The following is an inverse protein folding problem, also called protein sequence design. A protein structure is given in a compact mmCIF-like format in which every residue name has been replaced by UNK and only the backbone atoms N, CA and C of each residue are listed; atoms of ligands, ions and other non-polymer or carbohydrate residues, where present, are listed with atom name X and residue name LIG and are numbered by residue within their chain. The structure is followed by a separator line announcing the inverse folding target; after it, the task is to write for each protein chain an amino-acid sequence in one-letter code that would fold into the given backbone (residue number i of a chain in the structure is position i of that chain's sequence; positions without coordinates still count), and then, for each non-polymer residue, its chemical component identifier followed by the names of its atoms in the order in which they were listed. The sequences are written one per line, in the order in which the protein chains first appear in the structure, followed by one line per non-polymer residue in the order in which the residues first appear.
data_IF_083358809502
#
_entry.id   IF_083358809502
#
_cell.length_a   1.000
_cell.length_b   1.000
_cell.length_c   1.000
_cell.angle_alpha   90.00
_cell.angle_beta   90.00
_cell.angle_gamma   90.00
#
_symmetry.space_group_name_H-M   'P 1'
#
loop_
_entity.id
_entity.type
_entity.pdbx_description
1 polymer ?
#
# COMPACT_ATOMS: atom_id res chain seq x y z
N UNK A 1 -19.38 -47.80 26.70
CA UNK A 1 -19.23 -46.18 27.21
C UNK A 1 -17.85 -45.65 26.72
N UNK A 2 -16.46 -45.87 27.44
CA UNK A 2 -15.14 -45.31 26.46
C UNK A 2 -15.40 -45.51 25.24
N UNK A 3 -15.45 -46.38 24.47
CA UNK A 3 -15.53 -46.75 23.19
C UNK A 3 -16.36 -45.93 22.11
N UNK A 4 -17.54 -45.37 23.12
CA UNK A 4 -18.08 -44.59 21.80
C UNK A 4 -17.71 -42.76 21.82
N UNK A 5 -16.74 -43.12 23.58
CA UNK A 5 -16.07 -41.41 23.02
C UNK A 5 -14.83 -41.49 22.45
N UNK A 6 -14.64 -42.23 22.64
CA UNK A 6 -13.37 -42.31 21.46
C UNK A 6 -13.44 -42.41 19.64
N UNK A 7 -14.57 -42.74 19.58
CA UNK A 7 -15.28 -42.70 18.46
C UNK A 7 -15.63 -41.34 17.80
N UNK A 8 -16.40 -40.43 18.87
CA UNK A 8 -16.51 -39.14 18.98
C UNK A 8 -15.84 -38.36 18.96
N UNK A 9 -14.59 -38.38 19.66
CA UNK A 9 -13.34 -37.43 19.55
C UNK A 9 -12.70 -37.82 17.93
N UNK A 10 -12.43 -39.10 17.97
CA UNK A 10 -12.09 -39.32 16.42
C UNK A 10 -12.68 -38.96 15.64
N UNK A 11 -13.82 -38.30 15.01
CA UNK A 11 -15.07 -38.03 14.28
C UNK A 11 -14.54 -36.45 14.51
N UNK A 12 -14.84 -36.21 15.58
CA UNK A 12 -14.27 -34.49 15.54
C UNK A 12 -12.85 -33.86 15.32
N UNK A 13 -11.77 -34.83 15.42
CA UNK A 13 -10.97 -34.53 15.02
C UNK A 13 -10.63 -34.30 13.64
N UNK A 14 -11.11 -35.47 12.67
CA UNK A 14 -11.52 -35.58 11.91
C UNK A 14 -11.86 -34.46 10.72
N UNK A 15 -13.34 -34.08 11.68
CA UNK A 15 -14.16 -32.86 10.80
C UNK A 15 -13.66 -31.29 11.10
N UNK A 16 -12.53 -31.16 12.38
CA UNK A 16 -11.65 -29.87 12.52
C UNK A 16 -10.32 -29.96 11.11
N UNK A 17 -9.66 -31.27 11.33
CA UNK A 17 -9.15 -31.55 10.33
C UNK A 17 -9.54 -31.37 8.85
N UNK A 18 -10.38 -31.80 8.07
CA UNK A 18 -11.16 -31.27 7.25
C UNK A 18 -11.69 -29.98 7.10
N UNK A 19 -12.11 -29.20 8.57
CA UNK A 19 -12.56 -27.59 7.98
C UNK A 19 -11.24 -27.22 7.79
N UNK A 20 -10.36 -27.57 8.40
CA UNK A 20 -8.85 -26.97 8.80
C UNK A 20 -8.39 -27.10 6.83
N UNK A 21 -8.39 -28.19 6.34
CA UNK A 21 -8.32 -28.52 5.20
C UNK A 21 -9.32 -27.89 4.12
N UNK A 22 -10.16 -27.50 3.91
CA UNK A 22 -11.25 -26.65 3.65
C UNK A 22 -11.03 -24.96 3.49
N UNK A 23 -10.70 -24.76 4.89
CA UNK A 23 -10.31 -23.37 4.88
C UNK A 23 -8.72 -23.12 4.24
N UNK A 24 -7.71 -24.04 4.37
CA UNK A 24 -6.72 -24.08 4.05
C UNK A 24 -6.81 -24.62 2.13
N UNK A 25 -7.71 -24.54 1.54
CA UNK A 25 -8.01 -24.84 0.23
C UNK A 25 -7.06 -23.92 -0.47
N UNK A 26 -6.23 -23.71 -0.92
CA UNK A 26 -5.74 -22.96 -1.76
C UNK A 26 -6.82 -22.48 -2.84
N UNK A 27 -7.83 -21.10 -2.96
CA UNK A 27 -8.70 -20.74 -4.23
C UNK A 27 -7.21 -21.15 -5.36
N UNK A 28 -8.15 -21.59 -6.21
CA UNK A 28 -7.70 -22.46 -7.45
C UNK A 28 -6.67 -21.33 -8.24
N UNK A 29 -5.12 -21.50 -8.24
CA UNK A 29 -4.13 -20.75 -7.84
C UNK A 29 -4.96 -19.70 -9.34
N UNK A 30 -5.40 -18.80 -9.38
CA UNK A 30 -5.19 -17.79 -10.49
C UNK A 30 -3.54 -17.19 -10.63
N UNK A 31 -2.88 -18.19 -11.35
CA UNK A 31 -1.63 -17.98 -11.98
C UNK A 31 -1.77 -16.69 -13.04
N UNK A 32 -1.07 -15.52 -12.21
CA UNK A 32 -0.58 -14.11 -13.05
C UNK A 32 -1.47 -14.04 -14.50
N UNK A 33 -2.65 -13.59 -14.69
CA UNK A 33 -2.82 -12.92 -15.80
C UNK A 33 -3.60 -11.02 -15.32
N UNK A 34 -2.12 -10.54 -16.25
CA UNK A 34 -1.97 -10.07 -17.69
C UNK A 34 -1.21 -9.43 -17.79
N UNK A 35 -0.36 -9.78 -18.68
CA UNK A 35 0.68 -8.82 -19.36
C UNK A 35 0.32 -7.93 -20.23
N UNK A 36 0.48 -6.51 -20.25
CA UNK A 36 -0.20 -5.51 -20.93
C UNK A 36 -0.35 -6.11 -22.87
N UNK A 37 -1.06 -6.08 -23.31
CA UNK A 37 -1.27 -5.93 -25.00
C UNK A 37 -1.06 -4.78 -25.54
N UNK A 38 0.24 -4.27 -26.11
CA UNK A 38 -0.33 -2.59 -26.84
C UNK A 38 -1.38 -2.85 -28.16
N UNK A 39 -2.33 -2.18 -27.69
CA UNK A 39 -3.62 -1.42 -28.66
C UNK A 39 -4.24 -2.21 -29.47
N UNK A 40 -5.50 -1.82 -28.57
CA UNK A 40 -6.58 -1.94 -29.84
C UNK A 40 -7.65 -1.20 -29.23
N UNK A 41 -7.62 0.12 -29.60
CA UNK A 41 -8.84 1.24 -29.41
C UNK A 41 -9.90 0.93 -29.70
N UNK A 42 -11.11 0.81 -28.94
CA UNK A 42 -12.61 1.22 -29.81
C UNK A 42 -13.00 2.41 -30.60
N UNK A 43 -12.44 2.10 -31.92
CA UNK A 43 -13.40 3.33 -32.99
C UNK A 43 -14.34 2.96 -33.11
N UNK A 44 -15.11 4.11 -32.56
CA UNK A 44 -16.89 3.95 -32.75
C UNK A 44 -16.93 4.61 -33.99
N UNK A 45 -17.32 4.09 -34.98
CA UNK A 45 -18.14 4.54 -36.08
C UNK A 45 -19.13 3.52 -36.48
N UNK A 46 -20.08 3.37 -36.77
CA UNK A 46 -21.07 2.47 -37.57
C UNK A 46 -21.26 2.64 -39.23
N UNK A 47 -22.14 1.48 -39.36
CA UNK A 47 -22.42 1.13 -40.85
C UNK A 47 -21.72 0.39 -41.55
N UNK A 48 -22.51 -1.01 -41.69
CA UNK A 48 -22.51 -1.96 -42.69
C UNK A 48 -21.15 -2.35 -43.50
N UNK A 49 -20.76 -3.54 -43.71
CA UNK A 49 -20.92 -4.32 -44.96
C UNK A 49 -20.06 -5.99 -44.59
N UNK A 50 -21.19 -6.96 -45.41
CA UNK A 50 -20.84 -8.51 -44.86
C UNK A 50 -19.80 -9.19 -45.08
N UNK A 51 -19.84 -10.44 -45.16
CA UNK A 51 -18.34 -10.73 -44.69
C UNK A 51 -17.47 -11.71 -45.71
N UNK A 52 -16.25 -11.70 -45.36
CA UNK A 52 -14.95 -12.42 -45.53
C UNK A 52 -14.54 -13.54 -44.73
N UNK A 53 -14.67 -14.41 -44.76
CA UNK A 53 -14.25 -15.57 -44.20
C UNK A 53 -12.54 -16.18 -44.18
N UNK A 54 -11.63 -15.72 -43.42
CA UNK A 54 -10.70 -16.26 -43.33
C UNK A 54 -10.74 -16.96 -41.79
N UNK A 55 -10.51 -18.13 -41.52
CA UNK A 55 -9.69 -19.13 -40.65
C UNK A 55 -8.72 -19.38 -40.07
N UNK A 56 -8.50 -18.42 -38.83
CA UNK A 56 -7.79 -19.45 -37.85
C UNK A 56 -8.34 -19.44 -36.98
N UNK A 57 -8.80 -20.02 -35.81
CA UNK A 57 -9.44 -20.31 -34.52
C UNK A 57 -7.98 -19.84 -33.54
N UNK A 58 -7.99 -18.52 -32.99
CA UNK A 58 -6.81 -18.16 -32.14
C UNK A 58 -7.73 -17.87 -30.74
N UNK A 59 -7.75 -18.96 -29.79
CA UNK A 59 -8.02 -19.25 -29.13
C UNK A 59 -7.82 -18.14 -27.82
N UNK A 60 -8.37 -17.52 -26.93
CA UNK A 60 -7.63 -16.20 -26.43
C UNK A 60 -6.16 -17.09 -25.47
N UNK A 61 -5.49 -16.32 -25.79
CA UNK A 61 -3.94 -16.62 -25.76
C UNK A 61 -3.67 -16.92 -24.15
N UNK A 62 -3.34 -17.79 -23.83
CA UNK A 62 -3.44 -18.39 -22.50
C UNK A 62 -2.33 -17.66 -21.28
N UNK A 63 -2.98 -17.23 -20.16
CA UNK A 63 -1.97 -16.49 -19.24
C UNK A 63 -0.52 -17.39 -19.24
N UNK A 64 0.47 -16.62 -19.55
CA UNK A 64 1.60 -17.25 -19.22
C UNK A 64 2.40 -17.19 -17.73
N UNK A 65 2.64 -18.27 -17.28
CA UNK A 65 3.17 -18.69 -15.89
C UNK A 65 4.06 -17.98 -15.60
N UNK A 66 4.24 -17.20 -14.58
CA UNK A 66 5.75 -16.83 -13.90
C UNK A 66 6.79 -18.10 -13.40
N UNK A 67 7.93 -18.46 -13.40
CA UNK A 67 8.68 -19.12 -12.85
C UNK A 67 8.38 -19.08 -11.36
N UNK A 68 8.82 -20.29 -10.53
CA UNK A 68 8.69 -20.56 -8.87
C UNK A 68 9.69 -19.68 -8.70
N UNK A 69 10.87 -18.96 -9.02
CA UNK A 69 11.74 -18.51 -8.21
C UNK A 69 11.49 -16.94 -8.68
N UNK A 70 11.13 -16.23 -9.92
CA UNK A 70 10.71 -15.48 -9.66
C UNK A 70 9.16 -14.79 -8.76
N UNK A 71 8.42 -15.74 -9.06
CA UNK A 71 7.17 -15.97 -7.92
C UNK A 71 7.37 -15.61 -6.34
N UNK A 72 8.42 -16.68 -6.00
CA UNK A 72 9.14 -16.39 -5.04
C UNK A 72 9.39 -15.00 -4.55
N UNK A 73 10.66 -14.54 -5.49
CA UNK A 73 11.15 -13.39 -4.74
C UNK A 73 10.39 -12.01 -5.01
N UNK A 74 8.80 -12.15 -5.97
CA UNK A 74 7.55 -11.09 -5.93
C UNK A 74 6.90 -11.33 -4.46
N UNK A 75 6.95 -12.69 -4.28
CA UNK A 75 5.98 -12.78 -2.62
C UNK A 75 7.10 -12.29 -1.94
N UNK A 76 8.30 -12.31 -1.60
CA UNK A 76 9.02 -12.04 -0.27
C UNK A 76 9.15 -10.36 -0.38
N UNK A 77 9.04 -10.02 -1.66
CA UNK A 77 9.24 -8.27 -2.02
C UNK A 77 7.94 -7.64 -1.22
N UNK A 78 6.54 -8.45 -1.75
CA UNK A 78 5.73 -7.81 -1.08
C UNK A 78 5.41 -8.39 0.43
N UNK A 79 5.83 -9.20 1.04
CA UNK A 79 5.62 -9.72 2.41
C UNK A 79 6.37 -8.35 3.57
N UNK A 80 7.44 -8.18 3.10
CA UNK A 80 8.00 -6.51 3.04
C UNK A 80 7.50 -5.43 2.91
N UNK A 81 6.96 -5.09 2.28
CA UNK A 81 6.02 -4.35 1.83
C UNK A 81 5.20 -4.35 2.86
N UNK A 82 4.54 -5.28 2.71
CA UNK A 82 3.35 -4.97 3.91
C UNK A 82 4.02 -5.12 5.23
N UNK A 83 4.67 -5.96 5.74
CA UNK A 83 5.48 -5.44 6.96
C UNK A 83 5.56 -3.49 7.39
N UNK A 84 6.28 -3.17 5.95
CA UNK A 84 6.37 -1.60 5.93
C UNK A 84 4.95 -0.78 6.30
N UNK A 85 4.25 -1.28 5.74
CA UNK A 85 2.96 -0.97 5.82
C UNK A 85 2.23 -1.01 6.88
N UNK A 86 2.06 -2.47 7.52
CA UNK A 86 1.76 -2.50 9.08
C UNK A 86 2.60 -1.33 10.03
N UNK A 87 3.49 -1.14 10.01
CA UNK A 87 4.26 -0.32 10.47
C UNK A 87 3.56 1.10 9.99
N UNK A 88 3.15 1.90 9.22
CA UNK A 88 2.58 2.89 9.41
C UNK A 88 1.48 3.16 9.84
N UNK A 89 0.68 2.00 9.82
CA UNK A 89 -0.90 1.85 10.46
C UNK A 89 -0.35 1.90 12.46
N UNK A 90 0.35 0.85 12.43
CA UNK A 90 0.60 0.85 14.09
C UNK A 90 1.68 2.11 14.32
N UNK A 91 1.99 3.07 13.69
CA UNK A 91 2.12 4.33 14.17
C UNK A 91 1.05 5.45 14.05
N UNK A 92 0.09 5.29 12.81
CA UNK A 92 -1.19 5.77 12.64
C UNK A 92 -2.07 5.91 14.07
N UNK A 93 -2.06 4.73 14.69
CA UNK A 93 -2.68 4.00 15.72
C UNK A 93 -2.38 4.50 16.93
N UNK A 94 -1.47 5.42 17.06
CA UNK A 94 -0.73 5.98 18.60
C UNK A 94 -0.89 6.98 18.36
N UNK A 95 -2.10 7.97 17.46
CA UNK A 95 -2.49 9.31 17.27
C UNK A 95 -3.68 9.50 17.74
N UNK A 96 -4.56 7.92 16.73
CA UNK A 96 -5.94 8.21 17.31
C UNK A 96 -6.17 7.65 18.67
N UNK A 97 -5.73 7.54 19.77
CA UNK A 97 -5.51 7.51 20.96
C UNK A 97 -4.96 8.56 21.67
N UNK A 98 -4.59 9.67 20.82
CA UNK A 98 -4.36 10.90 21.50
C UNK A 98 -5.78 12.09 21.17
N UNK A 99 -6.63 12.06 19.61
CA UNK A 99 -7.20 13.04 19.26
C UNK A 99 -8.76 12.36 19.24
N UNK A 100 -9.27 13.25 20.13
CA UNK A 100 -10.99 13.55 19.98
C UNK A 100 -11.15 12.68 18.57
N UNK A 101 -12.26 12.11 18.41
CA UNK A 101 -12.83 11.48 16.99
C UNK A 101 -13.33 12.41 16.05
N UNK A 102 -13.65 13.50 16.52
CA UNK A 102 -14.41 14.65 15.64
C UNK A 102 -12.51 15.24 14.77
N UNK A 103 -11.28 15.06 14.93
CA UNK A 103 -10.57 15.96 14.55
C UNK A 103 -10.30 15.18 12.81
N UNK A 104 -10.14 15.86 11.58
CA UNK A 104 -9.52 15.25 9.94
C UNK A 104 -8.43 15.50 10.49
N UNK A 105 -6.87 15.04 10.90
CA UNK A 105 -5.75 14.27 10.42
C UNK A 105 -4.98 14.35 9.40
N UNK A 106 -4.80 15.40 8.42
CA UNK A 106 -4.68 14.85 7.34
C UNK A 106 -3.27 13.78 6.78
N UNK A 107 -2.23 14.27 8.09
CA UNK A 107 -1.21 13.67 7.63
C UNK A 107 -1.65 12.19 8.05
N UNK A 108 -2.01 11.55 8.97
CA UNK A 108 -2.52 9.92 9.34
C UNK A 108 -3.85 10.04 8.49
N UNK A 109 -4.79 10.44 7.77
CA UNK A 109 -4.96 10.22 6.68
C UNK A 109 -4.72 9.28 5.27
N UNK A 110 -3.75 10.59 5.22
CA UNK A 110 -2.83 10.47 3.82
C UNK A 110 -1.82 9.10 3.99
N UNK A 111 -1.67 9.28 5.42
CA UNK A 111 -0.69 7.67 5.82
C UNK A 111 -1.28 5.93 5.95
N UNK A 112 -2.56 6.46 6.25
CA UNK A 112 -3.40 5.54 6.27
C UNK A 112 -3.82 5.09 4.78
N UNK A 113 -4.47 6.07 4.17
CA UNK A 113 -4.49 5.60 2.35
C UNK A 113 -2.87 4.91 1.41
N UNK A 114 -2.21 5.58 1.90
CA UNK A 114 -0.62 5.07 1.21
C UNK A 114 -0.79 3.32 2.00
N UNK A 115 -1.00 3.11 3.42
CA UNK A 115 -1.02 1.79 3.87
C UNK A 115 -1.82 0.55 2.93
N UNK A 116 -2.83 1.20 2.58
CA UNK A 116 -4.31 0.32 2.27
C UNK A 116 -3.92 -0.13 0.49
N UNK A 117 -2.89 1.42 0.01
CA UNK A 117 -2.80 1.62 -1.29
C UNK A 117 -1.78 0.14 -1.29
N UNK A 118 -0.60 0.12 -0.67
CA UNK A 118 0.68 -0.71 -0.53
C UNK A 118 0.10 -1.99 -0.63
N UNK A 119 -1.01 -2.22 0.47
CA UNK A 119 -1.41 -3.36 0.98
C UNK A 119 -2.63 -4.16 -0.26
N UNK A 120 -2.71 -3.26 -1.12
CA UNK A 120 -3.67 -4.04 -2.06
C UNK A 120 -2.58 -4.13 -3.24
N UNK A 121 -1.30 -3.61 -3.06
CA UNK A 121 -0.30 -4.01 -4.54
C UNK A 121 0.65 -5.46 -3.90
N UNK A 122 0.57 -5.46 -2.13
CA UNK A 122 1.26 -6.75 -1.26
C UNK A 122 0.02 -7.99 -2.21
N UNK A 123 -1.05 -7.67 -2.18
CA UNK A 123 -2.24 -8.92 -2.31
C UNK A 123 -2.13 -9.13 -4.17
N UNK A 124 -1.75 -8.03 -4.83
CA UNK A 124 -1.47 -8.60 -6.04
C UNK A 124 -0.45 -9.51 -6.06
N UNK A 125 0.94 -9.47 -5.40
CA UNK A 125 1.99 -10.46 -5.40
C UNK A 125 1.84 -11.63 -5.19
N UNK A 126 0.48 -11.93 -4.45
CA UNK A 126 -0.40 -12.61 -3.51
C UNK A 126 -1.56 -13.60 -4.76
N UNK A 127 -1.67 -13.32 -5.92
CA UNK A 127 -2.45 -13.35 -6.89
C UNK A 127 -4.28 -12.97 -6.01
N UNK A 128 -3.94 -12.33 -5.09
CA UNK A 128 -5.22 -12.11 -4.36
C UNK A 128 -5.83 -10.18 -4.47
N UNK A 129 -6.82 -10.18 -3.77
CA UNK A 129 -7.07 -8.58 -3.60
C UNK A 129 -7.89 -8.03 -5.25
N UNK A 130 -7.94 -7.27 -4.97
CA UNK A 130 -8.56 -6.23 -6.30
C UNK A 130 -7.61 -6.23 -8.05
N UNK A 131 -6.42 -5.70 -7.79
CA UNK A 131 -5.66 -5.97 -8.87
C UNK A 131 -5.43 -6.91 -9.34
N UNK A 132 -5.96 -7.28 -10.45
CA UNK A 132 -5.95 -8.39 -11.45
C UNK A 132 -4.45 -8.15 -12.65
N UNK A 133 -4.71 -6.84 -12.88
CA UNK A 133 -3.82 -7.22 -13.85
C UNK A 133 -2.58 -6.74 -13.44
N UNK A 134 -1.16 -6.48 -14.29
CA UNK A 134 -0.34 -5.62 -14.58
C UNK A 134 -0.43 -4.23 -14.59
N UNK A 135 -1.32 -3.63 -15.75
CA UNK A 135 -1.53 -2.34 -15.75
C UNK A 135 -2.30 -1.93 -14.58
N UNK A 136 -3.35 -2.60 -13.63
CA UNK A 136 -4.00 -2.15 -12.45
C UNK A 136 -2.43 -1.77 -11.32
N UNK A 137 -1.50 -2.90 -10.93
CA UNK A 137 -0.68 -2.49 -10.47
C UNK A 137 0.45 -1.19 -10.92
N UNK A 138 0.78 -0.77 -12.22
CA UNK A 138 0.80 0.25 -12.24
C UNK A 138 0.29 1.48 -12.47
N UNK A 139 -1.30 0.84 -12.76
CA UNK A 139 -1.71 2.18 -12.14
C UNK A 139 -1.81 2.81 -11.13
N UNK A 140 -2.04 2.08 -9.91
CA UNK A 140 -1.82 1.90 -8.59
C UNK A 140 -0.78 2.30 -8.01
N UNK A 141 0.38 1.92 -8.85
CA UNK A 141 1.59 2.89 -8.58
C UNK A 141 2.00 4.40 -8.87
N UNK A 142 1.07 4.74 -9.58
CA UNK A 142 1.08 5.91 -9.77
C UNK A 142 0.09 6.73 -9.18
N UNK A 143 -1.12 6.35 -8.44
CA UNK A 143 -2.08 6.46 -7.31
C UNK A 143 -0.92 6.64 -6.07
N UNK A 144 0.01 5.65 -5.86
CA UNK A 144 0.76 5.63 -4.31
C UNK A 144 1.27 7.03 -4.79
N UNK A 145 2.13 7.11 -5.58
CA UNK A 145 3.45 8.17 -5.89
C UNK A 145 2.54 9.82 -5.79
N UNK A 146 1.23 9.39 -6.46
CA UNK A 146 0.12 11.19 -6.06
C UNK A 146 -0.08 11.20 -4.57
N UNK A 147 -0.26 10.44 -4.40
CA UNK A 147 -0.86 10.38 -2.61
C UNK A 147 0.35 10.42 -1.46
N UNK A 148 1.87 9.89 -1.67
CA UNK A 148 2.94 10.47 -1.01
C UNK A 148 3.51 11.98 -1.50
N UNK A 149 2.93 12.26 -2.81
CA UNK A 149 3.54 13.92 -3.03
C UNK A 149 2.20 14.64 -2.50
N UNK A 150 1.09 14.64 -2.50
CA UNK A 150 0.12 15.32 -0.86
C UNK A 150 0.65 14.90 0.39
N UNK A 151 1.13 13.83 1.08
CA UNK A 151 1.19 13.63 2.07
C UNK A 151 2.79 14.57 2.10
N UNK A 152 4.02 14.98 1.36
CA UNK A 152 5.00 15.50 1.24
C UNK A 152 4.41 16.82 1.54
N UNK A 153 3.51 17.23 1.17
CA UNK A 153 2.63 18.49 1.13
C UNK A 153 2.41 19.24 2.49
N UNK A 154 1.42 18.45 2.84
CA UNK A 154 0.97 18.72 4.10
C UNK A 154 1.90 18.55 5.53
N UNK A 155 2.92 17.70 5.30
CA UNK A 155 4.29 16.99 6.37
C UNK A 155 5.21 18.60 6.47
N UNK A 156 5.00 19.19 5.01
CA UNK A 156 5.84 20.43 4.67
C UNK A 156 5.09 21.82 5.60
N UNK A 157 3.75 21.88 5.13
CA UNK A 157 2.68 22.73 6.11
C UNK A 157 3.22 22.59 7.33
N UNK A 158 3.25 21.45 7.97
CA UNK A 158 3.16 20.91 9.58
C UNK A 158 4.80 21.53 10.14
N UNK A 159 5.45 21.03 8.87
CA UNK A 159 7.11 21.27 9.74
C UNK A 159 7.33 23.03 10.00
N UNK A 160 6.65 24.11 9.01
CA UNK A 160 6.75 25.38 9.81
C UNK A 160 6.35 25.99 11.11
N UNK A 161 5.41 24.94 11.67
CA UNK A 161 5.24 25.03 12.62
C UNK A 161 5.54 24.32 14.04
N UNK A 162 6.34 23.34 13.48
CA UNK A 162 7.63 23.27 14.65
C UNK A 162 8.41 23.62 14.61
N UNK A 163 8.84 23.94 15.78
CA UNK A 163 9.67 25.37 16.21
C UNK A 163 11.51 25.06 15.65
N UNK A 164 12.34 25.75 15.82
CA UNK A 164 13.69 25.04 15.31
C UNK A 164 14.45 24.12 16.32
N UNK A 165 14.97 22.68 16.19
CA UNK A 165 15.26 21.99 17.39
C UNK A 165 15.57 20.74 16.15
N UNK A 166 16.47 19.44 17.28
CA UNK A 166 16.79 18.35 16.64
C UNK A 166 15.38 17.87 15.84
N UNK A 167 14.49 17.37 16.30
CA UNK A 167 13.42 17.01 15.65
C UNK A 167 12.73 17.54 14.43
N UNK A 168 12.99 18.92 14.65
CA UNK A 168 12.35 19.01 13.00
C UNK A 168 13.54 18.83 12.05
N UNK A 169 14.73 19.01 12.52
CA UNK A 169 15.62 18.44 11.33
C UNK A 169 15.92 17.60 11.11
N UNK A 170 15.33 16.05 12.11
CA UNK A 170 15.43 14.66 11.23
C UNK A 170 14.20 15.05 10.66
N UNK A 171 13.21 15.18 11.26
CA UNK A 171 11.86 15.05 10.40
C UNK A 171 12.09 15.93 8.74
N UNK A 172 12.84 17.21 8.78
CA UNK A 172 13.29 16.89 7.05
C UNK A 172 13.93 16.78 6.36
N UNK A 173 15.22 15.44 6.90
CA UNK A 173 15.60 14.90 6.77
C UNK A 173 15.39 13.31 6.26
N UNK A 174 14.14 13.08 6.82
CA UNK A 174 13.07 11.77 6.04
C UNK A 174 12.68 12.58 4.95
N UNK A 175 11.55 13.59 5.35
CA UNK A 175 11.22 14.47 4.20
C UNK A 175 11.51 14.43 2.99
N UNK A 176 13.06 15.05 3.03
CA UNK A 176 13.19 15.90 1.21
C UNK A 176 14.02 14.26 0.47
N UNK A 177 13.49 13.03 0.89
CA UNK A 177 13.98 12.17 0.60
C UNK A 177 12.90 12.00 -0.15
N UNK A 178 11.33 12.08 -0.18
CA UNK A 178 10.23 11.53 -0.76
C UNK A 178 10.16 11.81 -1.79
N UNK A 179 10.15 13.46 -2.22
CA UNK A 179 10.52 13.90 -3.99
C UNK A 179 11.26 12.55 -4.54
N UNK A 180 12.41 12.24 -4.04
CA UNK A 180 13.13 11.57 -5.39
C UNK A 180 12.50 10.09 -5.49
N UNK A 181 12.03 9.08 -4.62
CA UNK A 181 11.44 8.09 -3.94
C UNK A 181 10.14 8.03 -4.84
N UNK A 182 9.42 9.18 -4.90
CA UNK A 182 7.91 9.33 -5.95
C UNK A 182 8.86 9.97 -7.54
N UNK A 183 9.75 10.19 -7.43
CA UNK A 183 10.30 10.39 -8.88
C UNK A 183 10.46 8.99 -9.79
N UNK A 184 11.34 8.22 -8.93
CA UNK A 184 11.51 6.72 -9.03
C UNK A 184 10.48 6.37 -9.63
N UNK A 185 9.50 5.68 -8.31
CA UNK A 185 8.45 5.14 -8.61
C UNK A 185 7.54 5.83 -10.11
N UNK A 186 7.79 6.78 -10.61
CA UNK A 186 6.90 7.58 -11.53
C UNK A 186 7.50 7.05 -12.77
N UNK A 187 8.51 7.28 -12.90
CA UNK A 187 9.44 7.36 -13.89
C UNK A 187 9.38 5.53 -14.61
N UNK A 188 9.45 4.51 -13.41
CA UNK A 188 9.25 3.14 -13.47
C UNK A 188 7.64 2.59 -14.06
N UNK A 189 6.88 3.38 -13.51
CA UNK A 189 5.60 3.09 -14.05
C UNK A 189 5.19 3.74 -15.29
N UNK A 190 5.55 4.23 -15.57
CA UNK A 190 5.34 5.09 -17.26
C UNK A 190 6.26 5.12 -18.10
N UNK A 191 7.64 4.19 -18.13
CA UNK A 191 7.99 3.56 -19.04
C UNK A 191 6.95 2.57 -19.68
N UNK A 192 7.27 2.60 -21.13
CA UNK A 192 6.29 1.46 -21.69
C UNK A 192 7.73 0.15 -21.54
N UNK A 193 7.29 -1.04 -21.36
CA UNK A 193 7.51 -2.00 -21.82
C UNK A 193 7.01 -3.54 -22.48
N UNK A 194 7.47 -4.44 -23.10
CA UNK A 194 7.56 -5.14 -23.82
C UNK A 194 8.01 -6.29 -23.67
N UNK A 195 6.64 -7.13 -23.67
CA UNK A 195 7.80 -8.74 -23.57
C UNK A 195 7.84 -8.88 -21.89
N UNK A 196 7.78 -10.32 -22.04
CA UNK A 196 7.52 -11.11 -20.63
C UNK A 196 8.88 -11.11 -19.35
N UNK A 197 9.88 -11.03 -19.77
CA UNK A 197 10.95 -10.89 -19.10
C UNK A 197 10.94 -9.39 -18.57
N UNK A 198 10.53 -8.46 -19.25
CA UNK A 198 10.79 -7.13 -19.00
C UNK A 198 9.87 -6.80 -17.95
N UNK A 199 8.41 -6.77 -18.36
CA UNK A 199 7.53 -7.18 -17.36
C UNK A 199 7.68 -7.56 -16.06
N UNK A 200 8.34 -8.45 -15.83
CA UNK A 200 8.37 -9.14 -14.88
C UNK A 200 9.20 -8.13 -14.10
N UNK A 201 10.56 -7.84 -14.51
CA UNK A 201 11.78 -6.91 -13.89
C UNK A 201 10.58 -5.34 -13.66
N UNK A 202 10.17 -5.08 -14.52
CA UNK A 202 8.96 -3.57 -14.07
C UNK A 202 7.82 -3.94 -13.17
N UNK A 203 7.40 -5.20 -12.73
CA UNK A 203 6.28 -5.14 -11.83
C UNK A 203 7.84 -5.37 -10.70
N UNK A 204 9.06 -5.96 -10.33
CA UNK A 204 9.42 -6.41 -9.46
C UNK A 204 10.13 -4.88 -9.07
N UNK A 205 10.15 -4.07 -9.67
CA UNK A 205 10.45 -2.91 -9.44
C UNK A 205 10.18 -1.79 -8.55
N UNK A 206 8.41 -1.62 -9.46
CA UNK A 206 7.22 -0.75 -9.01
C UNK A 206 7.24 -1.70 -7.42
N UNK A 207 7.39 -2.99 -7.02
CA UNK A 207 6.98 -3.53 -5.77
C UNK A 207 8.38 -2.78 -4.56
N UNK A 208 9.31 -2.77 -5.19
CA UNK A 208 10.83 -2.40 -4.57
C UNK A 208 10.75 -0.82 -4.32
N UNK A 209 10.62 -0.02 -5.26
CA UNK A 209 10.39 1.16 -5.07
C UNK A 209 8.95 1.64 -3.93
N UNK A 210 8.01 1.09 -4.32
CA UNK A 210 6.95 0.74 -2.93
C UNK A 210 7.40 1.32 -1.87
N UNK A 211 8.12 -0.32 -2.12
CA UNK A 211 8.54 -0.18 -0.28
C UNK A 211 9.27 0.84 0.07
N UNK A 212 10.54 1.11 -0.61
CA UNK A 212 11.23 1.96 -0.58
C UNK A 212 10.99 3.27 0.27
N UNK A 213 9.51 3.57 -0.89
CA UNK A 213 9.48 4.76 -0.24
C UNK A 213 8.24 4.89 1.06
N UNK A 214 7.66 3.10 1.22
CA UNK A 214 6.80 2.85 2.74
C UNK A 214 7.59 3.40 3.70
N UNK A 215 8.82 2.85 3.77
CA UNK A 215 9.83 2.62 4.52
C UNK A 215 10.27 3.88 4.86
N UNK A 216 10.02 5.02 4.20
CA UNK A 216 10.84 7.05 4.60
C UNK A 216 9.59 6.93 4.98
N UNK A 217 8.14 7.28 4.62
CA UNK A 217 6.75 7.54 5.15
C UNK A 217 6.72 6.61 6.92
N UNK A 218 7.19 5.73 6.73
CA UNK A 218 6.88 5.08 8.32
C UNK A 218 7.77 6.13 9.05
N UNK A 219 9.17 6.39 8.73
CA UNK A 219 9.78 7.33 9.55
C UNK A 219 9.10 8.82 9.48
N UNK A 220 8.47 9.40 8.42
CA UNK A 220 8.34 10.81 8.07
C UNK A 220 6.89 10.82 8.96
N UNK A 221 6.02 9.65 9.74
CA UNK A 221 5.11 9.68 9.98
C UNK A 221 5.41 9.65 11.72
N UNK A 222 6.50 9.12 12.13
CA UNK A 222 7.00 8.76 13.58
C UNK A 222 7.74 9.61 13.99
N UNK A 223 8.31 11.02 12.99
CA UNK A 223 8.89 12.22 13.56
C UNK A 223 8.50 12.78 13.87
N UNK A 224 7.09 12.90 12.76
CA UNK A 224 5.93 14.06 12.69
C UNK A 224 5.46 14.04 14.29
N UNK A 225 4.81 12.56 14.70
CA UNK A 225 4.44 12.57 16.11
C UNK A 225 5.34 12.83 17.48
N UNK A 226 6.84 12.78 17.28
CA UNK A 226 7.42 13.12 17.98
C UNK A 226 7.41 14.52 18.40
N UNK A 227 7.59 15.46 16.97
CA UNK A 227 7.43 16.70 16.52
C UNK A 227 6.31 17.57 17.51
N UNK A 228 4.96 17.00 17.04
CA UNK A 228 3.41 17.36 17.80
C UNK A 228 3.55 17.27 19.24
N UNK A 229 4.20 15.71 19.68
CA UNK A 229 3.84 15.43 21.30
C UNK A 229 5.17 16.45 22.13
N UNK A 230 6.63 16.79 21.30
CA UNK A 230 7.36 18.05 21.81
C UNK A 230 6.90 19.34 21.92
N UNK A 231 6.31 19.40 21.13
CA UNK A 231 5.71 21.22 20.90
C UNK A 231 4.92 21.49 22.11
N UNK A 232 3.63 20.14 22.07
CA UNK A 232 2.98 20.69 23.25
C UNK A 232 3.60 20.66 24.63
N UNK A 233 4.47 19.78 25.24
CA UNK A 233 5.01 19.86 26.07
C UNK A 233 5.88 20.98 26.44
N UNK A 234 6.93 21.79 25.22
CA UNK A 234 6.99 22.76 25.60
C UNK A 234 6.33 23.92 26.04
N UNK A 235 5.33 24.12 25.36
CA UNK A 235 4.63 25.18 25.65
C UNK A 235 3.78 25.32 27.01
N UNK A 236 3.88 23.53 27.29
CA UNK A 236 2.95 23.73 28.70
C UNK A 236 4.01 23.76 29.95
N UNK A 237 5.53 23.49 29.59
CA UNK A 237 6.59 24.31 30.37
C UNK A 237 7.48 25.89 30.11
N UNK A 238 6.53 26.70 29.44
CA UNK A 238 6.91 28.09 29.72
C UNK A 238 5.46 28.79 30.28
N UNK A 239 4.74 28.15 30.43
CA UNK A 239 3.54 28.50 31.43
C UNK A 239 3.00 29.59 30.47
N UNK A 240 2.91 29.69 29.63
CA UNK A 240 1.98 30.35 27.84
C UNK A 240 1.17 29.91 27.91
N UNK A 241 0.42 29.32 28.49
CA UNK A 241 -0.71 28.08 28.80
C UNK A 241 -2.07 28.63 29.71
N UNK A 242 -2.86 29.18 28.82
CA UNK A 242 -4.22 29.03 29.74
C UNK A 242 -5.22 28.06 29.76
N UNK A 243 -5.06 26.74 28.95
CA UNK A 243 -5.57 25.44 29.23
C UNK A 243 -5.05 24.59 28.99
N UNK A 244 -5.46 23.64 29.40
CA UNK A 244 -4.79 21.73 29.87
C UNK A 244 -4.21 21.30 28.27
N UNK A 245 -2.82 20.98 28.65
CA UNK A 245 -2.55 20.10 27.11
C UNK A 245 -3.36 18.83 26.70
N UNK A 246 -4.30 18.73 27.04
CA UNK A 246 -4.96 17.76 26.22
C UNK A 246 -5.82 18.74 25.30
N UNK A 247 -6.05 20.23 25.98
CA UNK A 247 -7.23 20.84 24.75
C UNK A 247 -6.03 21.10 23.54
N UNK A 248 -4.49 21.56 24.13
CA UNK A 248 -3.90 22.44 23.33
C UNK A 248 -3.50 21.28 22.31
N UNK A 249 -3.39 20.03 22.62
CA UNK A 249 -3.02 19.08 21.40
C UNK A 249 -4.44 18.83 20.27
N UNK A 250 -5.89 18.80 20.85
CA UNK A 250 -6.86 19.13 20.37
C UNK A 250 -6.34 20.17 19.31
N UNK A 251 -6.34 21.69 19.88
CA UNK A 251 -6.27 22.95 18.65
C UNK A 251 -4.70 22.50 17.80
N UNK A 252 -3.67 22.02 18.40
CA UNK A 252 -2.51 22.08 17.22
C UNK A 252 -2.90 21.11 16.45
N UNK A 253 -3.82 20.27 16.36
CA UNK A 253 -4.02 19.01 15.72
C UNK A 253 -5.45 19.24 14.88
N UNK A 254 -6.67 20.30 15.20
CA UNK A 254 -7.55 20.85 15.15
C UNK A 254 -7.67 22.03 13.95
N UNK A 255 -6.59 22.80 13.55
CA UNK A 255 -6.12 24.22 13.29
C UNK A 255 -5.97 23.21 11.49
N UNK A 256 -6.89 22.74 11.20
CA UNK A 256 -7.12 22.43 9.27
C UNK A 256 -5.13 22.63 8.91
N UNK A 257 -5.16 22.03 8.53
CA UNK A 257 -4.65 21.23 7.43
C UNK A 257 -4.86 20.62 6.78
#
# INVERSE_FOLDING_TARGET
MWLNLVGDVKSLTKDISDQIMAENKPPEKQVYMSLPRPGVQPVETGYLTSPQKHGTTSKPPKPTKLDQEEQAKLAKSGLDMKLMASEVDQETEKWEERITQDEDNDIVKRAKNMSSMAFSMYQFTRGEGALKTTQDLFTQGEYFAEEANRLYKVVRQFSYQVPAGPHKKELMEHLDQIPTYVQQLQFTVKNPTVGKAATFTKVDNVIQETKNLMNVISKVVTTCFVCATKVVNHLSKLGLETKPPEELEVEFWGCRF
#
